data_IF_814002598870
#
_entry.id   IF_814002598870
#
_cell.length_a   1.000
_cell.length_b   1.000
_cell.length_c   1.000
_cell.angle_alpha   90.00
_cell.angle_beta   90.00
_cell.angle_gamma   90.00
#
_symmetry.space_group_name_H-M   'P 1'
#
loop_
_entity.id
_entity.type
_entity.pdbx_description
1 polymer ?
#
# COMPACT_ATOMS: atom_id res chain seq x y z
N UNK A 1 -8.40 12.35 0.71
CA UNK A 1 -7.41 12.25 0.62
C UNK A 1 -6.51 11.38 -1.15
N UNK A 2 -5.75 11.73 -1.16
CA UNK A 2 -5.52 11.28 -2.46
C UNK A 2 -4.20 10.82 -2.48
N UNK A 3 -4.33 9.80 -3.49
CA UNK A 3 -2.71 9.06 -3.62
C UNK A 3 -2.46 8.48 -4.96
N UNK A 4 -1.23 8.88 -5.55
CA UNK A 4 -0.56 8.39 -6.61
C UNK A 4 -0.59 7.12 -7.02
N UNK A 5 -1.11 6.73 -8.29
CA UNK A 5 -0.54 5.23 -8.62
C UNK A 5 0.01 5.40 -9.48
N UNK A 6 1.21 4.25 -9.55
CA UNK A 6 2.24 4.40 -11.07
C UNK A 6 1.56 3.15 -11.55
N UNK A 7 1.31 3.32 -12.86
CA UNK A 7 0.37 1.71 -13.58
C UNK A 7 1.23 1.61 -15.10
N UNK A 8 1.13 0.29 -15.46
CA UNK A 8 1.69 0.37 -16.99
C UNK A 8 1.40 1.20 -18.05
N UNK A 9 0.02 2.07 -17.86
CA UNK A 9 -0.60 2.57 -18.99
C UNK A 9 -0.03 4.66 -18.25
N UNK A 10 0.85 4.57 -17.27
CA UNK A 10 1.08 6.02 -16.69
C UNK A 10 0.48 6.04 -15.09
N UNK A 11 0.47 7.00 -14.66
CA UNK A 11 0.22 7.47 -13.08
C UNK A 11 -0.72 8.12 -13.01
N UNK A 12 -1.78 7.06 -12.31
CA UNK A 12 -3.22 7.98 -11.46
C UNK A 12 -3.63 8.44 -10.79
N UNK A 13 -3.72 9.72 -10.57
CA UNK A 13 -4.29 10.26 -8.95
C UNK A 13 -5.57 10.03 -8.72
N UNK A 14 -6.11 9.26 -7.34
CA UNK A 14 -7.04 8.80 -7.06
C UNK A 14 -7.42 9.18 -5.61
N UNK A 15 -8.90 9.35 -5.80
CA UNK A 15 -9.35 9.94 -4.13
C UNK A 15 -10.10 8.74 -3.66
N UNK A 16 -9.27 8.30 -2.43
CA UNK A 16 -9.14 6.93 -1.85
C UNK A 16 -10.43 7.34 -1.35
N UNK A 17 -11.15 8.09 -0.63
CA UNK A 17 -12.23 8.05 -0.02
C UNK A 17 -13.75 8.58 -0.55
N UNK A 18 -13.91 9.23 -1.11
CA UNK A 18 -14.69 8.72 -2.94
C UNK A 18 -14.26 8.00 -4.14
N UNK A 19 -13.25 7.22 -3.79
CA UNK A 19 -12.97 6.00 -4.94
C UNK A 19 -13.67 6.70 -6.06
N UNK A 20 -12.79 7.24 -6.30
CA UNK A 20 -12.90 8.07 -7.95
C UNK A 20 -11.33 8.22 -8.63
N UNK A 21 -11.17 7.33 -9.48
CA UNK A 21 -10.20 8.17 -10.71
C UNK A 21 -10.27 9.28 -10.82
N UNK A 22 -9.22 10.32 -10.55
CA UNK A 22 -9.16 11.51 -10.90
C UNK A 22 -8.30 11.71 -12.71
N UNK A 23 -7.51 11.02 -12.59
CA UNK A 23 -7.31 11.31 -14.38
C UNK A 23 -5.65 10.80 -14.12
N UNK A 24 -5.02 11.19 -15.09
CA UNK A 24 -3.73 10.95 -15.40
C UNK A 24 -3.08 12.05 -14.92
N UNK A 25 -1.60 11.94 -14.15
CA UNK A 25 -1.05 13.18 -13.67
C UNK A 25 0.86 13.10 -14.07
N UNK A 26 1.24 13.93 -14.29
CA UNK A 26 2.62 13.69 -14.58
C UNK A 26 3.69 14.15 -13.73
N UNK A 27 3.64 12.70 -12.81
CA UNK A 27 4.31 13.19 -11.48
C UNK A 27 4.80 11.54 -11.03
N UNK A 28 6.40 11.31 -11.25
CA UNK A 28 6.58 9.71 -11.04
C UNK A 28 6.01 9.56 -9.37
N UNK A 29 6.17 8.01 -9.30
CA UNK A 29 5.28 7.32 -8.16
C UNK A 29 6.83 6.14 -8.43
N UNK A 30 7.57 5.88 -6.98
CA UNK A 30 8.62 4.99 -6.95
C UNK A 30 8.24 3.94 -5.95
N UNK A 31 7.88 2.36 -5.66
CA UNK A 31 7.82 2.36 -4.31
C UNK A 31 8.92 2.94 -3.40
N UNK A 32 8.65 3.11 -1.95
CA UNK A 32 9.23 3.38 -0.98
C UNK A 32 10.12 2.24 -0.95
N UNK A 33 11.58 2.75 -0.19
CA UNK A 33 12.27 1.86 0.10
C UNK A 33 12.87 1.85 1.76
N UNK A 34 12.58 0.66 2.37
CA UNK A 34 12.45 0.82 3.66
C UNK A 34 13.71 -0.37 3.79
N UNK A 35 14.74 -0.18 4.35
CA UNK A 35 15.91 -1.32 4.97
C UNK A 35 15.58 -2.05 5.77
N UNK A 36 15.33 -3.81 5.41
CA UNK A 36 14.09 -4.44 6.08
C UNK A 36 15.11 -5.72 5.59
N UNK A 37 15.26 -6.53 6.56
CA UNK A 37 15.82 -7.93 6.73
C UNK A 37 15.19 -9.38 6.73
N UNK A 38 13.60 -9.06 5.61
CA UNK A 38 12.88 -10.06 5.61
C UNK A 38 12.69 -11.08 4.46
N UNK A 39 12.55 -12.33 4.69
CA UNK A 39 12.76 -13.30 3.59
C UNK A 39 11.21 -12.86 2.69
N UNK A 40 11.44 -13.17 1.26
CA UNK A 40 10.56 -12.33 0.21
C UNK A 40 9.78 -11.25 0.37
N UNK A 41 10.28 -10.35 0.49
CA UNK A 41 10.29 -8.63 0.48
C UNK A 41 9.85 -8.57 -0.30
N UNK A 42 8.55 -7.89 -0.87
CA UNK A 42 8.12 -7.28 -2.04
C UNK A 42 8.42 -5.98 -2.23
N UNK A 43 7.41 -5.27 -1.24
CA UNK A 43 7.73 -3.68 -0.26
C UNK A 43 7.50 -3.64 0.92
N UNK A 44 7.57 -2.80 1.08
CA UNK A 44 7.58 -2.37 2.24
C UNK A 44 7.05 -0.35 2.47
N UNK A 45 6.60 0.15 3.75
CA UNK A 45 6.42 1.39 3.35
C UNK A 45 6.44 1.72 5.09
N UNK A 46 7.13 3.10 5.69
CA UNK A 46 6.83 3.32 7.03
C UNK A 46 6.77 4.82 7.05
N UNK A 47 6.61 4.87 8.23
CA UNK A 47 5.76 6.19 8.55
C UNK A 47 6.34 5.91 10.40
N UNK A 48 7.34 7.18 10.87
CA UNK A 48 7.30 7.08 12.24
C UNK A 48 7.51 5.64 12.17
N UNK A 49 7.18 4.98 13.95
CA UNK A 49 6.99 3.53 14.52
C UNK A 49 6.51 2.79 13.63
N UNK A 50 5.55 2.95 12.30
CA UNK A 50 5.13 2.07 12.12
C UNK A 50 5.65 1.84 10.76
N UNK A 51 5.69 0.28 10.29
CA UNK A 51 6.22 -0.28 9.57
C UNK A 51 5.45 -1.45 8.57
N UNK A 52 5.14 -1.12 7.33
CA UNK A 52 3.78 -2.43 7.17
C UNK A 52 5.05 -2.84 5.55
N UNK A 53 5.03 -4.33 5.93
CA UNK A 53 6.25 -5.17 4.96
C UNK A 53 5.31 -5.85 4.14
N UNK A 54 5.23 -5.92 2.59
CA UNK A 54 4.58 -6.58 1.93
C UNK A 54 5.38 -8.09 1.47
N UNK A 55 5.32 -8.75 1.68
CA UNK A 55 5.62 -10.23 1.18
C UNK A 55 5.61 -10.94 0.25
N UNK A 56 5.75 -12.61 0.28
CA UNK A 56 5.22 -13.24 -0.96
C UNK A 56 4.85 -14.83 -0.14
N UNK A 57 4.14 -14.42 0.91
CA UNK A 57 3.23 -15.78 1.43
C UNK A 57 1.77 -15.61 1.62
N UNK A 58 1.18 -16.01 2.70
CA UNK A 58 0.21 -15.54 3.34
C UNK A 58 0.18 -15.87 4.84
N UNK A 59 -0.48 -15.27 5.71
CA UNK A 59 -0.69 -13.72 5.04
C UNK A 59 0.08 -12.66 4.29
N UNK A 60 -0.06 -12.15 3.70
CA UNK A 60 0.76 -10.97 2.57
C UNK A 60 1.81 -10.05 3.52
N UNK A 61 1.19 -9.87 4.65
CA UNK A 61 1.45 -8.63 5.46
C UNK A 61 2.31 -8.64 6.57
N UNK A 62 3.18 -7.91 6.49
CA UNK A 62 3.82 -7.78 8.26
C UNK A 62 3.83 -6.63 8.66
N UNK A 63 3.33 -6.42 10.08
CA UNK A 63 3.11 -4.70 10.75
C UNK A 63 4.12 -4.98 11.96
N UNK A 64 4.53 -3.80 12.08
CA UNK A 64 5.24 -3.62 13.54
C UNK A 64 4.87 -2.23 13.54
N UNK A 65 4.67 -1.47 14.92
CA UNK A 65 4.48 -0.53 15.31
C UNK A 65 5.64 -0.19 16.51
N UNK A 66 6.32 -0.54 16.16
CA UNK A 66 8.29 -0.84 17.08
C UNK A 66 9.18 -0.68 16.24
N UNK A 67 9.25 0.22 14.61
CA UNK A 67 9.98 0.27 14.12
C UNK A 67 10.94 -1.24 13.78
N UNK A 68 10.12 -2.10 14.06
CA UNK A 68 10.55 -3.12 12.90
C UNK A 68 11.44 -4.31 13.96
N UNK A 69 10.89 -3.91 15.25
CA UNK A 69 11.41 -4.71 16.20
C UNK A 69 10.62 -5.87 16.97
N UNK A 70 9.33 -6.19 16.69
CA UNK A 70 7.93 -6.89 16.27
C UNK A 70 7.28 -6.75 15.59
N UNK A 71 7.00 -7.81 15.09
CA UNK A 71 5.80 -7.97 13.94
C UNK A 71 4.55 -8.90 14.36
N UNK A 72 3.62 -8.43 13.72
CA UNK A 72 2.26 -9.00 13.54
C UNK A 72 1.86 -9.47 12.22
N UNK A 73 1.54 -10.64 11.79
CA UNK A 73 1.27 -10.68 10.35
C UNK A 73 -0.80 -10.32 10.62
N UNK A 74 -0.79 -9.61 9.22
CA UNK A 74 -1.95 -8.98 8.54
C UNK A 74 -2.64 -9.07 7.62
N UNK A 75 -3.32 -8.67 6.74
CA UNK A 75 -3.89 -8.70 5.49
C UNK A 75 -4.44 -10.21 5.03
N UNK A 76 -5.21 -10.82 5.76
CA UNK A 76 -5.56 -12.38 5.66
C UNK A 76 -6.85 -12.20 4.69
N UNK A 77 -7.24 -12.54 3.73
CA UNK A 77 -7.97 -12.81 2.91
C UNK A 77 -7.67 -11.71 1.70
N UNK A 78 -6.56 -11.13 1.20
CA UNK A 78 -5.80 -10.07 0.67
C UNK A 78 -5.23 -10.83 -0.73
N UNK A 79 -5.61 -10.36 -1.62
CA UNK A 79 -5.17 -11.41 -2.78
C UNK A 79 -3.23 -10.54 -2.89
N UNK A 80 -2.80 -11.34 -3.70
CA UNK A 80 -1.19 -10.88 -4.23
C UNK A 80 -1.05 -9.76 -4.00
N UNK A 81 -0.20 -9.04 -3.57
CA UNK A 81 0.47 -7.46 -3.62
C UNK A 81 1.36 -7.47 -4.41
N UNK A 82 1.64 -5.91 -4.89
CA UNK A 82 2.32 -5.30 -5.89
C UNK A 82 2.93 -4.15 -5.30
N UNK A 83 1.91 -3.72 -3.91
CA UNK A 83 2.77 -2.27 -3.66
C UNK A 83 2.15 -1.93 -2.40
N UNK A 84 2.83 -1.29 -0.97
CA UNK A 84 1.92 -0.80 -0.11
C UNK A 84 2.30 0.75 0.25
N UNK A 85 1.51 1.85 0.90
CA UNK A 85 2.27 3.14 1.19
C UNK A 85 1.51 3.10 2.66
N UNK A 86 2.33 3.66 3.47
CA UNK A 86 1.22 3.83 5.01
C UNK A 86 1.51 5.62 4.77
N UNK A 87 0.34 5.89 5.57
CA UNK A 87 0.33 7.50 5.10
C UNK A 87 1.48 7.87 6.39
N UNK A 88 1.48 8.99 5.92
CA UNK A 88 2.77 9.91 6.49
C UNK A 88 2.11 10.47 7.81
N UNK A 89 0.98 11.32 8.02
CA UNK A 89 0.50 12.07 9.16
C UNK A 89 -0.48 10.92 9.84
N UNK A 90 -1.17 9.69 9.34
CA UNK A 90 -1.86 9.14 10.15
C UNK A 90 -1.61 7.99 9.86
N UNK A 91 -0.99 6.89 10.21
CA UNK A 91 -0.32 5.63 10.21
C UNK A 91 -1.20 4.33 10.27
N UNK A 92 -2.25 4.74 10.76
CA UNK A 92 -3.40 3.45 10.56
C UNK A 92 -3.78 3.60 9.06
N UNK A 93 -4.23 4.76 8.58
CA UNK A 93 -4.17 4.61 6.97
C UNK A 93 -3.44 3.60 5.94
N UNK A 94 -3.38 2.81 5.61
CA UNK A 94 -2.18 2.32 4.66
C UNK A 94 -2.81 1.45 3.17
N UNK A 95 -2.36 1.59 2.31
CA UNK A 95 -2.82 1.56 1.00
C UNK A 95 -1.92 0.09 0.53
N UNK A 96 -2.43 -0.78 0.02
CA UNK A 96 -2.59 -1.90 -0.63
C UNK A 96 -2.73 -2.08 -2.25
N UNK A 97 -2.19 -2.19 -2.35
CA UNK A 97 -2.28 -2.43 -4.32
C UNK A 97 -2.16 -4.22 -4.68
N UNK A 98 -3.47 -4.55 -4.50
CA UNK A 98 -3.13 -5.59 -6.01
C UNK A 98 -2.53 -5.25 -7.28
N UNK A 99 -2.73 -6.63 -8.32
CA UNK A 99 -2.58 -6.50 -9.44
C UNK A 99 -3.27 -4.94 -10.15
N UNK A 100 -4.35 -4.63 -9.94
CA UNK A 100 -5.35 -3.91 -10.68
C UNK A 100 -6.33 -3.63 -9.72
N UNK A 101 -6.54 -3.55 -8.47
CA UNK A 101 -6.66 -2.68 -7.68
C UNK A 101 -6.40 -2.67 -6.59
N UNK A 102 -6.49 -1.22 -5.66
CA UNK A 102 -6.20 -0.75 -4.28
C UNK A 102 -7.25 -1.14 -3.14
N UNK A 103 -6.84 -1.22 -2.08
CA UNK A 103 -7.33 -2.23 -0.38
C UNK A 103 -6.94 -0.76 -0.03
N UNK A 104 -7.87 -0.43 0.87
CA UNK A 104 -7.99 0.73 2.35
C UNK A 104 -7.91 -0.16 3.53
N UNK A 105 -6.90 0.66 4.49
CA UNK A 105 -7.37 0.34 5.77
C UNK A 105 -7.26 1.37 6.62
N UNK A 106 -7.95 1.59 7.51
CA UNK A 106 -8.06 3.05 8.31
C UNK A 106 -7.78 3.00 9.91
N UNK A 107 -7.44 1.16 10.07
CA UNK A 107 -7.18 1.19 11.16
C UNK A 107 -6.10 0.29 11.88
N UNK A 108 -4.68 0.13 10.94
CA UNK A 108 -3.38 -0.02 11.35
C UNK A 108 -3.57 -1.39 10.85
N UNK A 109 -3.78 -2.07 9.50
CA UNK A 109 -3.74 -3.45 8.66
C UNK A 109 -4.81 -4.14 9.26
N UNK A 110 -5.92 -4.11 10.06
CA UNK A 110 -6.38 -4.94 10.38
C UNK A 110 -7.68 -5.60 9.95
N UNK A 111 -8.44 -4.16 8.88
CA UNK A 111 -9.92 -4.62 8.15
C UNK A 111 -9.34 -4.10 7.26
N UNK A 112 -9.92 -4.25 5.78
CA UNK A 112 -9.57 -4.13 4.56
C UNK A 112 -10.62 -3.53 3.75
N UNK A 113 -10.78 -2.83 2.85
CA UNK A 113 -12.14 -2.44 2.00
C UNK A 113 -11.27 -2.13 0.65
N UNK A 114 -11.77 -3.09 -0.51
CA UNK A 114 -11.63 -2.76 -1.74
C UNK A 114 -12.17 -1.56 -2.16
N UNK A 115 -11.65 -1.14 -2.81
CA UNK A 115 -11.57 0.27 -3.66
C UNK A 115 -12.55 0.08 -5.12
N UNK A 116 -13.45 0.78 -5.42
CA UNK A 116 -14.16 0.14 -6.48
C UNK A 116 -13.63 0.10 -8.08
N UNK A 117 -12.74 1.30 -7.77
CA UNK A 117 -11.57 1.02 -9.56
C UNK A 117 -10.98 0.44 -9.63
N UNK A 118 -11.32 -0.20 -11.10
CA UNK A 118 -10.47 -1.34 -11.83
C UNK A 118 -9.06 -0.28 -12.07
N UNK A 119 -7.93 -0.70 -11.96
CA UNK A 119 -6.48 0.26 -13.01
C UNK A 119 -6.45 -0.82 -13.81
N UNK A 120 -5.26 -0.10 -14.55
CA UNK A 120 -3.88 -1.20 -15.11
C UNK A 120 -3.60 -1.29 -14.43
N UNK A 121 -2.19 -2.53 -14.79
CA UNK A 121 -1.20 -2.86 -13.64
C UNK A 121 -0.35 -2.49 -12.94
N UNK A 122 -0.96 -2.15 -11.33
CA UNK A 122 -0.34 -0.86 -10.79
C UNK A 122 1.35 -1.81 -10.19
N UNK A 123 1.90 -1.09 -10.18
CA UNK A 123 3.55 -0.88 -9.93
C UNK A 123 4.01 -0.09 -8.89
N UNK A 124 3.54 0.69 -8.27
CA UNK A 124 4.15 1.40 -7.36
C UNK A 124 2.56 2.56 -6.64
N UNK A 125 2.39 2.89 -5.33
CA UNK A 125 1.45 3.34 -5.04
C UNK A 125 2.25 4.64 -3.52
N UNK A 126 1.74 5.99 -4.05
CA UNK A 126 1.81 6.82 -2.81
C UNK A 126 1.07 7.47 -2.60
N UNK A 127 0.89 8.01 -0.62
CA UNK A 127 0.02 8.95 -0.50
C UNK A 127 0.64 10.53 -0.88
N UNK A 128 -0.49 11.83 -1.20
CA UNK A 128 0.04 12.94 -1.41
C UNK A 128 -0.47 13.96 -0.44
#
# INVERSE_FOLDING_TARGET
MICHVATLDGTYAVDVDDELVLGLVDSPVEQERVPLELPRLVAASAAGSTVVALVERRPPLLVSSDAGSTWREAGGGLPAGFAVAVHPDEPDRVLFAARNRLYLSVDGARFWRALEPELPDIEAVAWV
#
